data_IF_021128800046
#
_entry.id   IF_021128800046
#
_cell.length_a   1.000
_cell.length_b   1.000
_cell.length_c   1.000
_cell.angle_alpha   90.00
_cell.angle_beta   90.00
_cell.angle_gamma   90.00
#
_symmetry.space_group_name_H-M   'P 1'
#
loop_
_entity.id
_entity.type
_entity.pdbx_description
1 polymer ?
#
# COMPACT_ATOMS: atom_id res chain seq x y z
N UNK A 1 3.74 -11.81 28.52
CA UNK A 1 4.93 -11.36 28.26
C UNK A 1 4.80 -11.70 26.90
N UNK A 2 5.48 -12.69 27.15
CA UNK A 2 5.51 -13.58 25.24
C UNK A 2 4.53 -12.95 24.34
N UNK A 3 3.14 -13.07 24.61
CA UNK A 3 2.13 -12.71 23.54
C UNK A 3 2.11 -11.37 23.11
N UNK A 4 2.49 -10.47 23.92
CA UNK A 4 2.94 -8.93 23.24
C UNK A 4 3.83 -8.93 22.52
N UNK A 5 4.65 -9.52 22.84
CA UNK A 5 6.13 -9.35 22.08
C UNK A 5 5.69 -10.12 20.93
N UNK A 6 4.95 -10.97 20.75
CA UNK A 6 4.94 -11.69 19.41
C UNK A 6 4.12 -10.65 18.61
N UNK A 7 2.99 -10.15 19.32
CA UNK A 7 2.08 -9.45 18.56
C UNK A 7 2.89 -8.07 17.55
N UNK A 8 3.51 -7.44 18.52
CA UNK A 8 4.51 -6.24 18.59
C UNK A 8 5.24 -6.50 16.90
N UNK A 9 5.86 -7.98 16.95
CA UNK A 9 6.73 -8.16 15.68
C UNK A 9 5.76 -8.51 15.12
N UNK A 10 4.66 -8.74 14.92
CA UNK A 10 3.54 -9.25 13.36
C UNK A 10 3.43 -7.71 13.53
N UNK A 11 3.05 -6.66 14.57
CA UNK A 11 2.68 -5.63 13.85
C UNK A 11 3.53 -5.13 12.60
N UNK A 12 5.00 -4.67 14.04
CA UNK A 12 6.05 -4.41 12.95
C UNK A 12 6.17 -4.81 11.46
N UNK A 13 6.42 -6.02 11.42
CA UNK A 13 6.06 -6.81 10.03
C UNK A 13 4.95 -6.22 8.87
N UNK A 14 3.67 -6.62 9.38
CA UNK A 14 2.58 -6.28 8.98
C UNK A 14 2.89 -4.42 8.17
N UNK A 15 2.91 -3.58 9.23
CA UNK A 15 3.47 -2.16 9.03
C UNK A 15 4.46 -1.95 8.18
N UNK A 16 5.20 -2.46 7.70
CA UNK A 16 6.91 -2.80 7.38
C UNK A 16 5.87 -2.73 5.79
N UNK A 17 5.33 -4.39 5.76
CA UNK A 17 4.55 -4.19 4.31
C UNK A 17 3.58 -3.58 3.68
N UNK A 18 2.91 -2.90 4.52
CA UNK A 18 1.92 -1.69 3.88
C UNK A 18 3.03 -0.38 3.72
N UNK A 19 4.13 -0.09 3.93
CA UNK A 19 4.95 0.68 4.06
C UNK A 19 5.66 0.48 2.46
N UNK A 20 5.96 -0.54 2.15
CA UNK A 20 6.39 -1.21 1.16
C UNK A 20 5.91 -1.17 -0.17
N UNK A 21 4.27 -1.10 -0.10
CA UNK A 21 3.20 -1.39 -1.08
C UNK A 21 3.24 0.08 -1.25
N UNK A 22 2.63 0.97 -0.23
CA UNK A 22 2.65 2.36 -1.04
C UNK A 22 4.10 3.21 -1.47
N UNK A 23 5.47 2.20 -1.68
CA UNK A 23 6.89 2.76 -1.77
C UNK A 23 6.94 2.63 -3.55
N UNK A 24 6.52 1.20 -3.46
CA UNK A 24 5.92 0.91 -4.67
C UNK A 24 5.16 1.28 -5.95
N UNK A 25 3.75 1.55 -5.10
CA UNK A 25 2.65 2.38 -5.48
C UNK A 25 3.45 3.95 -6.47
N UNK A 26 4.52 4.69 -5.71
CA UNK A 26 5.26 6.07 -5.99
C UNK A 26 6.28 5.36 -7.29
N UNK A 27 7.11 4.41 -7.10
CA UNK A 27 7.70 3.84 -7.72
C UNK A 27 7.27 3.89 -9.23
N UNK A 28 5.69 2.95 -9.66
CA UNK A 28 5.29 2.66 -10.62
C UNK A 28 4.62 3.95 -11.15
N UNK A 29 3.85 4.71 -10.07
CA UNK A 29 3.96 6.10 -10.40
C UNK A 29 5.27 7.32 -11.04
N UNK A 30 6.05 7.24 -11.07
CA UNK A 30 7.43 7.81 -11.41
C UNK A 30 7.24 6.75 -12.77
N UNK A 31 7.46 5.31 -12.55
CA UNK A 31 7.28 4.76 -14.03
C UNK A 31 6.97 4.97 -15.14
N UNK A 32 4.84 5.35 -14.94
CA UNK A 32 4.50 5.49 -15.63
C UNK A 32 4.43 6.91 -16.60
N UNK A 33 5.38 8.05 -15.69
CA UNK A 33 5.49 9.04 -15.98
C UNK A 33 6.72 9.02 -17.31
N UNK A 34 7.67 8.41 -17.18
CA UNK A 34 8.82 7.84 -17.91
C UNK A 34 8.01 7.91 -19.46
N UNK A 35 6.90 7.16 -19.58
CA UNK A 35 6.34 6.33 -20.58
C UNK A 35 5.97 7.26 -21.45
N UNK A 36 6.34 7.23 -23.20
CA UNK A 36 5.30 8.07 -23.98
C UNK A 36 4.23 7.37 -24.51
N UNK A 37 3.06 7.48 -24.30
CA UNK A 37 1.99 7.00 -24.83
C UNK A 37 0.31 8.09 -24.94
N UNK A 38 -0.28 7.05 -25.83
CA UNK A 38 -1.20 8.11 -25.70
C UNK A 38 -2.31 8.37 -24.64
N UNK A 39 -2.76 9.39 -24.75
CA UNK A 39 -3.66 10.31 -23.66
C UNK A 39 -5.27 9.55 -23.10
N UNK A 40 -5.19 8.40 -23.52
CA UNK A 40 -5.89 7.33 -22.81
C UNK A 40 -5.49 6.54 -22.19
N UNK A 41 -3.82 5.90 -22.69
CA UNK A 41 -3.17 5.22 -21.79
C UNK A 41 -2.44 5.92 -20.25
N UNK A 42 -2.48 7.28 -20.55
CA UNK A 42 -2.59 8.20 -19.30
C UNK A 42 -3.50 7.85 -18.75
N UNK A 43 -5.05 8.45 -18.69
CA UNK A 43 -5.48 8.23 -17.80
C UNK A 43 -6.10 6.52 -17.83
N UNK A 44 -6.22 6.05 -18.01
CA UNK A 44 -5.86 4.60 -17.61
C UNK A 44 -4.61 4.01 -16.39
N UNK A 45 -3.61 4.27 -16.90
CA UNK A 45 -2.49 4.79 -15.72
C UNK A 45 -2.91 5.27 -14.23
N UNK A 46 -3.64 6.45 -14.54
CA UNK A 46 -3.81 7.41 -13.84
C UNK A 46 -4.49 6.77 -13.04
N UNK A 47 -5.75 5.93 -13.61
CA UNK A 47 -7.14 5.18 -13.02
C UNK A 47 -6.45 3.95 -12.06
N UNK A 48 -5.87 3.13 -12.34
CA UNK A 48 -4.51 2.23 -12.22
C UNK A 48 -4.33 2.58 -10.53
N UNK A 49 -3.15 3.80 -10.90
CA UNK A 49 -2.45 4.03 -9.38
C UNK A 49 -3.92 4.24 -8.66
N UNK A 50 -4.79 4.99 -8.77
CA UNK A 50 -6.01 5.48 -7.98
C UNK A 50 -6.49 4.33 -7.00
N UNK A 51 -6.70 3.28 -7.98
CA UNK A 51 -7.58 2.19 -7.22
C UNK A 51 -6.61 1.49 -6.38
N UNK A 52 -5.05 1.55 -7.04
CA UNK A 52 -3.89 0.70 -5.94
C UNK A 52 -4.21 1.58 -4.70
N UNK A 53 -4.05 2.71 -4.63
CA UNK A 53 -4.06 3.48 -3.39
C UNK A 53 -5.56 3.48 -2.55
N UNK A 54 -6.26 2.84 -3.35
CA UNK A 54 -7.38 2.95 -2.72
C UNK A 54 -7.40 1.65 -1.73
N UNK A 55 -7.18 0.43 -2.42
CA UNK A 55 -6.92 -0.81 -1.90
C UNK A 55 -5.50 -0.68 -1.02
N UNK A 56 -4.48 -0.29 -1.25
CA UNK A 56 -3.57 -0.01 0.15
C UNK A 56 -4.31 0.53 1.37
N UNK A 57 -5.14 1.85 1.24
CA UNK A 57 -6.14 2.51 2.26
C UNK A 57 -6.88 1.22 3.21
N UNK A 58 -7.64 0.46 2.71
CA UNK A 58 -7.96 -0.23 2.65
C UNK A 58 -7.24 -1.70 3.59
N UNK A 59 -5.99 -2.05 3.42
CA UNK A 59 -5.66 -3.00 3.65
C UNK A 59 -4.83 -2.38 5.05
N UNK A 60 -4.35 -0.51 5.11
CA UNK A 60 -4.05 -0.14 5.98
C UNK A 60 -4.65 -0.65 7.58
N UNK A 61 -6.21 -0.14 6.74
CA UNK A 61 -7.16 -0.04 7.66
C UNK A 61 -7.97 -1.56 8.56
N UNK A 62 -7.62 -2.28 7.99
CA UNK A 62 -7.86 -4.07 8.06
C UNK A 62 -6.50 -4.07 9.51
N UNK A 63 -5.44 -3.74 8.91
CA UNK A 63 -4.13 -4.23 9.90
C UNK A 63 -4.60 -3.31 11.32
N UNK A 64 -5.32 -1.72 10.67
CA UNK A 64 -4.87 -1.21 11.84
C UNK A 64 -6.16 -1.33 12.83
N UNK A 65 -6.94 -2.52 12.48
CA UNK A 65 -8.03 -2.98 13.53
C UNK A 65 -8.03 -4.26 14.06
N UNK A 66 -6.91 -5.02 13.35
CA UNK A 66 -6.93 -6.26 13.62
C UNK A 66 -5.93 -5.71 14.34
N UNK A 67 -4.77 -5.04 15.22
CA UNK A 67 -4.27 -4.63 16.23
C UNK A 67 -5.01 -3.82 17.80
N UNK A 68 -5.63 -3.63 17.11
CA UNK A 68 -6.66 -2.43 17.61
C UNK A 68 -7.86 -2.54 18.44
N UNK A 69 -8.29 -4.48 17.74
CA UNK A 69 -8.86 -5.09 18.90
C UNK A 69 -8.67 -6.08 19.92
N UNK A 70 -7.38 -5.99 19.85
CA UNK A 70 -6.93 -6.84 20.96
C UNK A 70 -6.35 -6.54 22.15
#
# INVERSE_FOLDING_TARGET
MEQIEIQDTEWAHDWKTIVEIYSTIEQLKTLFKSLDVSYLREIQQKVLILNLEKYAWTLQNHIIEKYSKA
#
